data_IF_818963913364
#
_entry.id   IF_818963913364
#
_cell.length_a   1.000
_cell.length_b   1.000
_cell.length_c   1.000
_cell.angle_alpha   90.00
_cell.angle_beta   90.00
_cell.angle_gamma   90.00
#
_symmetry.space_group_name_H-M   'P 1'
#
loop_
_entity.id
_entity.type
_entity.pdbx_description
1 polymer ?
#
# COMPACT_ATOMS: atom_id res chain seq x y z
N UNK A 1 -35.97 3.44 -1.98
CA UNK A 1 -35.54 4.72 -1.52
C UNK A 1 -34.67 5.41 -0.50
N UNK A 2 -35.91 4.93 0.49
CA UNK A 2 -35.35 4.94 2.31
C UNK A 2 -34.81 3.99 2.53
N UNK A 3 -33.66 2.78 1.92
CA UNK A 3 -32.56 2.64 2.83
C UNK A 3 -31.20 3.10 2.21
N UNK A 4 -31.47 3.95 1.25
CA UNK A 4 -30.15 4.42 0.81
C UNK A 4 -30.16 5.88 1.66
N UNK A 5 -31.11 6.30 1.72
CA UNK A 5 -31.09 7.91 3.05
C UNK A 5 -30.82 7.53 4.48
N UNK A 6 -30.85 5.98 4.81
CA UNK A 6 -30.42 5.78 6.44
C UNK A 6 -29.07 5.13 6.16
N UNK A 7 -28.10 5.27 5.01
CA UNK A 7 -27.28 5.26 5.37
C UNK A 7 -26.06 5.94 5.78
N UNK A 8 -26.88 6.34 6.56
CA UNK A 8 -25.35 7.81 6.85
C UNK A 8 -25.98 8.12 7.85
N UNK A 9 -25.12 7.71 9.64
CA UNK A 9 -25.82 8.66 10.91
C UNK A 9 -24.65 9.64 10.91
N UNK A 10 -25.05 10.88 11.82
CA UNK A 10 -24.48 11.82 11.75
C UNK A 10 -23.49 11.84 11.58
N UNK A 11 -23.05 10.85 12.67
CA UNK A 11 -21.42 10.67 13.38
C UNK A 11 -20.38 10.21 12.07
N UNK A 12 -21.65 9.53 10.78
CA UNK A 12 -20.18 9.45 10.44
C UNK A 12 -20.26 10.18 9.03
N UNK A 13 -21.03 11.03 8.73
CA UNK A 13 -20.83 11.86 7.79
C UNK A 13 -19.78 13.20 8.31
N UNK A 14 -19.91 13.29 9.83
CA UNK A 14 -18.81 14.12 10.44
C UNK A 14 -17.09 13.58 10.16
N UNK A 15 -17.10 12.39 10.22
CA UNK A 15 -16.02 11.27 9.91
C UNK A 15 -15.87 11.55 8.39
N UNK A 16 -16.08 11.35 7.49
CA UNK A 16 -15.95 11.28 6.41
C UNK A 16 -15.62 12.69 5.78
N UNK A 17 -16.26 13.43 6.14
CA UNK A 17 -16.03 15.12 6.06
C UNK A 17 -14.26 15.31 6.57
N UNK A 18 -14.20 14.72 7.50
CA UNK A 18 -12.76 15.05 8.01
C UNK A 18 -11.99 14.65 7.54
N UNK A 19 -12.44 13.19 7.05
CA UNK A 19 -11.11 12.12 6.19
C UNK A 19 -11.15 12.75 4.60
N UNK A 20 -12.19 13.43 4.00
CA UNK A 20 -12.17 13.96 3.11
C UNK A 20 -11.52 15.28 3.11
N UNK A 21 -11.19 15.92 4.04
CA UNK A 21 -10.63 17.39 4.13
C UNK A 21 -9.26 16.72 4.35
N UNK A 22 -8.73 15.64 4.97
CA UNK A 22 -7.74 15.66 5.51
C UNK A 22 -6.81 15.05 3.73
N UNK A 23 -7.20 14.26 2.91
CA UNK A 23 -7.20 13.75 1.98
C UNK A 23 -6.58 15.38 0.82
N UNK A 24 -8.21 16.32 0.55
CA UNK A 24 -7.75 17.73 0.04
C UNK A 24 -6.56 18.21 0.46
N UNK A 25 -6.68 18.37 1.60
CA UNK A 25 -5.29 19.34 2.14
C UNK A 25 -4.17 18.42 2.05
N UNK A 26 -3.45 16.95 2.34
CA UNK A 26 -2.56 16.39 1.51
C UNK A 26 -2.45 16.65 0.07
N UNK A 27 -3.39 16.40 -0.82
CA UNK A 27 -3.36 16.82 -2.23
C UNK A 27 -3.09 18.11 -2.52
N UNK A 28 -3.38 19.19 -1.74
CA UNK A 28 -2.83 20.84 -2.16
C UNK A 28 -1.74 20.53 -1.64
N UNK A 29 -1.50 20.04 -0.44
CA UNK A 29 -0.18 20.00 0.25
C UNK A 29 1.21 19.39 -1.10
N UNK A 30 0.78 18.51 -1.66
CA UNK A 30 1.33 17.59 -2.68
C UNK A 30 1.65 17.96 -4.05
N UNK A 31 0.75 18.67 -3.93
CA UNK A 31 0.53 19.38 -5.37
C UNK A 31 1.22 20.92 -5.42
N UNK A 32 0.62 21.88 -4.27
CA UNK A 32 1.26 23.18 -4.41
C UNK A 32 2.68 23.80 -3.72
N UNK A 33 3.04 23.14 -2.72
CA UNK A 33 3.88 23.38 -1.98
C UNK A 33 5.30 23.04 -1.80
N UNK A 34 5.49 21.53 -2.30
CA UNK A 34 7.06 21.02 -2.71
C UNK A 34 7.44 20.90 -4.02
N UNK A 35 6.53 21.97 -4.69
CA UNK A 35 6.83 21.92 -6.37
C UNK A 35 8.18 23.22 -6.93
N UNK A 36 8.29 23.48 -6.04
CA UNK A 36 9.33 24.80 -5.95
C UNK A 36 10.96 24.61 -6.04
N UNK A 37 11.44 23.24 -5.67
CA UNK A 37 12.80 22.95 -5.85
C UNK A 37 13.00 21.57 -5.67
N UNK A 38 13.62 20.76 -6.64
CA UNK A 38 13.74 19.60 -7.40
C UNK A 38 15.13 19.25 -5.88
N UNK A 39 15.31 19.36 -4.64
CA UNK A 39 15.68 18.81 -3.71
C UNK A 39 15.57 17.43 -3.75
N UNK A 40 16.98 16.65 -3.85
CA UNK A 40 16.95 15.26 -2.70
C UNK A 40 16.06 15.55 -1.55
N UNK A 41 14.92 14.55 -1.64
CA UNK A 41 14.74 14.59 0.12
C UNK A 41 15.11 14.10 0.54
N UNK A 42 16.14 14.67 2.56
CA UNK A 42 16.55 14.48 3.40
C UNK A 42 15.74 13.33 4.32
N UNK A 43 16.39 12.07 4.00
CA UNK A 43 16.08 11.40 5.15
C UNK A 43 15.90 12.12 5.99
N UNK A 44 16.03 13.05 7.17
CA UNK A 44 15.38 13.62 8.41
C UNK A 44 13.96 14.08 7.56
N UNK A 45 13.47 15.07 6.82
CA UNK A 45 12.57 15.20 6.19
C UNK A 45 11.48 14.52 6.16
N UNK A 46 12.09 13.18 5.44
CA UNK A 46 11.31 12.18 5.10
C UNK A 46 10.70 11.48 6.28
N UNK A 47 11.51 11.21 7.63
CA UNK A 47 10.88 10.85 9.19
C UNK A 47 10.06 11.52 9.63
N UNK A 48 10.40 12.98 9.95
CA UNK A 48 9.49 14.05 10.33
C UNK A 48 8.25 13.80 9.49
N UNK A 49 7.74 14.14 8.03
CA UNK A 49 6.60 13.70 7.10
C UNK A 49 6.26 12.72 7.86
N UNK A 50 6.58 11.09 7.90
CA UNK A 50 6.37 9.75 8.20
C UNK A 50 5.79 9.76 9.08
N UNK A 51 6.11 10.68 10.45
CA UNK A 51 5.57 10.71 11.61
C UNK A 51 4.52 11.78 11.79
N UNK A 52 4.72 12.32 10.99
CA UNK A 52 3.22 13.55 10.62
C UNK A 52 2.11 12.40 10.60
N UNK A 53 2.26 11.69 9.08
CA UNK A 53 0.95 10.84 8.76
C UNK A 53 0.48 9.99 9.80
N UNK A 54 1.82 9.36 10.77
CA UNK A 54 1.63 8.45 11.90
C UNK A 54 0.72 8.84 12.73
N UNK A 55 0.82 10.15 12.86
CA UNK A 55 -0.14 11.29 14.17
C UNK A 55 -1.20 11.52 14.02
N UNK A 56 -1.46 11.96 12.46
CA UNK A 56 -2.94 12.22 11.72
C UNK A 56 -3.53 10.87 12.12
N UNK A 57 -3.36 9.98 11.43
CA UNK A 57 -3.83 8.85 11.35
C UNK A 57 -4.05 8.20 12.75
N UNK A 58 -3.40 8.30 13.63
CA UNK A 58 -3.98 7.49 15.53
C UNK A 58 -4.97 8.80 16.12
N UNK A 59 -4.38 10.12 15.74
CA UNK A 59 -5.57 11.06 15.69
C UNK A 59 -6.82 10.79 15.06
N UNK A 60 -6.93 10.29 13.80
CA UNK A 60 -8.01 9.94 13.82
C UNK A 60 -9.13 8.44 13.92
N UNK A 61 -7.67 7.37 14.36
CA UNK A 61 -8.29 6.07 15.23
C UNK A 61 -8.79 6.82 16.46
N UNK A 62 -8.63 8.07 17.50
CA UNK A 62 -9.11 8.43 18.36
C UNK A 62 -10.28 8.67 17.96
N UNK A 63 -10.70 9.86 17.20
CA UNK A 63 -11.72 10.29 16.55
C UNK A 63 -12.51 9.07 16.95
N UNK A 64 -12.90 8.05 15.98
CA UNK A 64 -13.42 6.57 15.59
C UNK A 64 -14.02 6.06 16.67
N UNK A 65 -13.25 6.13 18.08
CA UNK A 65 -13.52 6.14 19.41
C UNK A 65 -14.42 7.03 19.98
N UNK A 66 -14.29 8.44 20.24
CA UNK A 66 -15.32 9.07 20.19
C UNK A 66 -16.71 9.43 19.47
N UNK A 67 -16.55 9.25 18.37
CA UNK A 67 -17.86 9.14 17.79
C UNK A 67 -18.76 7.84 17.65
N UNK A 68 -18.10 6.90 17.20
CA UNK A 68 -18.91 5.63 17.71
C UNK A 68 -18.97 4.49 19.13
N UNK A 69 -18.54 5.69 19.94
CA UNK A 69 -18.61 5.22 21.97
C UNK A 69 -17.90 3.94 21.80
N UNK A 70 -16.91 3.59 21.06
CA UNK A 70 -16.69 1.85 21.39
C UNK A 70 -14.95 1.82 21.18
N UNK A 71 -14.21 0.66 21.60
CA UNK A 71 -12.91 0.17 20.94
C UNK A 71 -13.04 -0.76 19.78
N UNK A 72 -13.68 -1.11 19.36
CA UNK A 72 -13.56 -2.08 18.76
C UNK A 72 -13.42 -1.70 16.97
N UNK A 73 -14.18 -0.42 16.78
CA UNK A 73 -14.39 -0.20 15.90
C UNK A 73 -12.58 0.59 15.10
N UNK A 74 -12.25 1.11 16.63
CA UNK A 74 -10.88 1.61 16.74
C UNK A 74 -9.75 0.87 17.09
N UNK A 75 -10.11 -0.42 17.07
CA UNK A 75 -8.99 -1.59 17.11
C UNK A 75 -9.10 -2.13 15.81
N UNK A 76 -10.27 -2.56 15.04
CA UNK A 76 -10.19 -2.66 13.92
C UNK A 76 -9.56 -1.74 13.08
N UNK A 77 -9.82 -0.33 12.62
CA UNK A 77 -9.20 0.23 12.16
C UNK A 77 -7.64 0.42 12.35
N UNK A 78 -7.05 0.35 13.90
CA UNK A 78 -5.43 0.08 13.67
C UNK A 78 -5.10 -1.17 13.56
N UNK A 79 -5.74 -2.19 13.38
CA UNK A 79 -4.99 -3.18 12.96
C UNK A 79 -5.34 -3.56 11.40
N UNK A 80 -6.30 -2.89 10.78
CA UNK A 80 -6.29 -2.59 9.48
C UNK A 80 -5.70 -1.82 8.99
N UNK A 81 -5.10 -0.81 9.46
CA UNK A 81 -4.23 0.85 9.41
C UNK A 81 -2.34 -0.49 9.46
N UNK A 82 -2.45 -0.80 10.59
CA UNK A 82 -0.51 -1.68 10.83
C UNK A 82 -0.60 -2.31 9.61
N UNK A 83 -1.23 -3.56 9.67
CA UNK A 83 -1.54 -4.22 9.02
C UNK A 83 -1.16 -3.75 7.15
N UNK A 84 -1.71 -3.17 6.88
CA UNK A 84 -1.69 -2.62 5.46
C UNK A 84 -0.38 -0.96 5.52
N UNK A 85 0.08 -0.47 6.66
CA UNK A 85 1.14 -0.11 6.29
C UNK A 85 2.34 -0.74 6.17
N UNK A 86 2.41 -2.05 7.00
CA UNK A 86 3.50 -2.57 6.86
C UNK A 86 3.27 -3.56 5.48
N UNK A 87 2.57 -3.85 4.66
CA UNK A 87 2.15 -4.65 3.12
C UNK A 87 2.44 -3.61 2.61
N UNK A 88 2.30 -2.31 2.84
CA UNK A 88 2.73 -1.14 1.65
C UNK A 88 4.81 -1.10 1.60
N UNK A 89 5.13 -1.65 2.79
CA UNK A 89 6.90 -1.27 2.66
C UNK A 89 7.17 -2.41 1.25
N UNK A 90 6.67 -3.79 1.40
CA UNK A 90 6.83 -4.62 0.33
C UNK A 90 6.56 -4.00 -1.19
N UNK A 91 5.25 -3.10 -1.51
CA UNK A 91 4.87 -2.09 -2.27
C UNK A 91 6.21 -1.31 -2.50
N UNK A 92 6.82 -0.45 -1.94
CA UNK A 92 8.01 0.54 -1.91
C UNK A 92 9.38 -0.06 -2.25
N UNK A 93 9.28 -2.12 -2.04
CA UNK A 93 10.38 -2.43 -2.49
C UNK A 93 10.20 -2.19 -3.69
N UNK A 94 8.86 -2.91 -5.03
CA UNK A 94 9.02 -3.03 -6.17
C UNK A 94 8.80 -1.85 -6.92
N UNK A 95 8.27 -0.74 -6.30
CA UNK A 95 8.63 0.47 -7.01
C UNK A 95 10.04 1.05 -6.99
N UNK A 96 10.71 0.56 -6.36
CA UNK A 96 11.87 0.83 -5.66
C UNK A 96 12.80 0.37 -7.25
N UNK A 97 12.48 -0.88 -6.75
CA UNK A 97 13.25 -1.82 -8.33
C UNK A 97 12.58 -1.07 -9.70
N UNK A 98 11.36 -0.96 -9.62
CA UNK A 98 11.18 -0.50 -11.20
C UNK A 98 11.30 0.30 -11.57
N UNK A 99 11.68 1.85 -10.76
CA UNK A 99 12.15 3.22 -10.54
C UNK A 99 13.94 2.80 -11.55
N UNK A 100 14.64 2.00 -10.65
CA UNK A 100 15.99 1.91 -10.92
C UNK A 100 16.05 0.49 -12.10
N UNK A 101 15.62 0.19 -12.66
CA UNK A 101 15.42 -0.80 -13.71
C UNK A 101 15.48 0.13 -14.67
N UNK A 102 14.21 0.53 -14.81
CA UNK A 102 13.99 1.78 -15.82
C UNK A 102 15.32 2.79 -15.62
N UNK A 103 15.93 3.12 -15.18
CA UNK A 103 17.20 4.27 -14.33
C UNK A 103 16.45 5.64 -14.56
N UNK A 104 15.11 5.36 -13.92
CA UNK A 104 14.33 6.88 -13.96
C UNK A 104 15.65 7.68 -12.82
N UNK A 105 15.42 9.09 -13.15
CA UNK A 105 16.27 9.96 -12.72
C UNK A 105 16.03 10.59 -11.42
N UNK A 106 16.46 10.82 -10.24
CA UNK A 106 15.80 10.90 -9.02
C UNK A 106 14.61 12.00 -9.05
N UNK A 107 15.31 13.34 -9.63
CA UNK A 107 14.03 14.17 -9.69
C UNK A 107 12.68 13.97 -10.59
N UNK A 108 12.62 12.64 -10.88
CA UNK A 108 11.08 12.55 -11.43
C UNK A 108 10.34 11.29 -10.51
N UNK A 109 11.02 11.08 -8.93
CA UNK A 109 10.70 10.05 -7.66
C UNK A 109 8.95 10.66 -7.63
N UNK A 110 9.73 11.86 -7.21
CA UNK A 110 8.15 12.72 -6.44
C UNK A 110 7.30 12.45 -7.78
N UNK A 111 7.35 13.03 -8.97
CA UNK A 111 6.13 13.02 -9.77
C UNK A 111 5.69 11.87 -9.64
N UNK A 112 6.53 10.79 -9.98
CA UNK A 112 5.68 8.95 -10.16
C UNK A 112 5.63 9.16 -8.99
N UNK A 113 5.73 9.02 -7.90
CA UNK A 113 4.92 8.49 -6.69
C UNK A 113 3.86 9.13 -6.27
N UNK A 114 3.70 10.75 -6.37
CA UNK A 114 2.35 11.32 -6.44
C UNK A 114 1.29 10.91 -6.92
N UNK A 115 1.86 10.30 -8.63
CA UNK A 115 0.54 9.90 -9.60
C UNK A 115 0.48 8.29 -8.68
N UNK A 116 1.22 7.30 -8.59
CA UNK A 116 1.33 6.34 -7.90
C UNK A 116 0.17 6.17 -6.66
N UNK A 117 0.42 7.39 -5.99
CA UNK A 117 -0.57 7.25 -4.34
C UNK A 117 -2.02 7.43 -4.90
N UNK A 118 -2.00 8.49 -5.97
CA UNK A 118 -3.49 9.46 -6.51
C UNK A 118 -4.08 8.06 -7.18
N UNK A 119 -3.41 7.50 -8.39
CA UNK A 119 -4.27 5.94 -8.76
C UNK A 119 -4.75 4.77 -7.56
N UNK A 120 -3.45 4.65 -6.56
CA UNK A 120 -3.71 3.41 -5.91
C UNK A 120 -5.09 4.15 -4.20
N UNK A 121 -5.17 5.52 -4.72
CA UNK A 121 -6.22 5.68 -3.83
C UNK A 121 -7.75 5.63 -4.33
N UNK A 122 -7.70 5.30 -5.61
CA UNK A 122 -8.84 5.03 -6.58
C UNK A 122 -9.33 3.85 -7.00
N UNK A 123 -8.29 3.01 -7.00
CA UNK A 123 -8.29 1.83 -7.49
C UNK A 123 -8.55 0.40 -6.26
N UNK A 124 -7.62 1.24 -4.90
CA UNK A 124 -8.47 0.38 -3.66
C UNK A 124 -9.92 0.49 -3.39
N UNK A 125 -10.35 2.19 -3.73
CA UNK A 125 -11.78 2.79 -3.40
C UNK A 125 -12.66 1.34 -4.40
N UNK A 126 -11.85 1.27 -5.34
CA UNK A 126 -12.75 0.72 -6.74
C UNK A 126 -12.88 -1.29 -5.91
N UNK A 127 -11.52 -1.54 -5.46
CA UNK A 127 -11.48 -3.50 -4.63
C UNK A 127 -11.67 -3.12 -3.97
N UNK A 128 -12.14 -2.36 -3.17
CA UNK A 128 -12.78 -2.48 -1.29
C UNK A 128 -14.05 -2.45 -2.15
N UNK A 129 -14.64 -1.52 -2.64
CA UNK A 129 -16.31 -1.22 -2.60
C UNK A 129 -16.68 -2.78 -3.56
N UNK A 130 -15.91 -3.17 -4.26
CA UNK A 130 -16.51 -4.54 -5.25
C UNK A 130 -15.68 -5.90 -4.51
N UNK A 131 -14.73 -5.98 -3.55
CA UNK A 131 -14.84 -6.61 -2.04
C UNK A 131 -15.97 -6.66 -1.47
N UNK A 132 -16.34 -5.35 -0.99
CA UNK A 132 -17.13 -5.31 -0.01
C UNK A 132 -18.79 -6.21 -0.77
N UNK A 133 -19.22 -5.59 -2.07
CA UNK A 133 -20.53 -6.13 -2.69
C UNK A 133 -20.12 -7.59 -3.06
N UNK A 134 -19.07 -8.12 -3.22
CA UNK A 134 -18.81 -9.67 -2.98
C UNK A 134 -18.70 -10.26 -1.92
N UNK A 135 -18.09 -9.85 -0.47
CA UNK A 135 -18.22 -10.56 0.68
C UNK A 135 -19.92 -10.47 1.06
N UNK A 136 -20.75 -9.56 0.56
CA UNK A 136 -21.92 -9.39 1.11
C UNK A 136 -22.90 -10.31 0.33
N UNK A 137 -22.86 -10.59 -0.89
CA UNK A 137 -23.42 -11.57 -1.52
C UNK A 137 -22.94 -13.34 -1.34
N UNK A 138 -21.28 -13.32 -1.41
CA UNK A 138 -20.99 -14.60 -1.36
C UNK A 138 -20.11 -14.59 -0.12
N UNK A 139 -20.60 -15.00 1.20
CA UNK A 139 -19.93 -14.90 1.93
C UNK A 139 -18.83 -15.77 2.18
N UNK A 140 -18.93 -17.08 1.28
CA UNK A 140 -17.79 -17.73 1.38
C UNK A 140 -16.71 -17.23 0.77
N UNK A 141 -16.62 -16.94 -0.01
CA UNK A 141 -15.83 -15.81 -0.52
C UNK A 141 -14.48 -15.41 0.12
N UNK A 142 -14.69 -15.38 1.57
CA UNK A 142 -13.85 -14.80 2.72
C UNK A 142 -13.40 -16.39 2.93
N UNK A 143 -13.48 -17.57 2.72
CA UNK A 143 -12.68 -19.06 2.80
C UNK A 143 -11.79 -18.90 1.43
N UNK A 144 -11.93 -18.50 0.33
CA UNK A 144 -11.02 -18.20 -0.99
C UNK A 144 -9.38 -17.22 -0.69
N UNK A 145 -10.58 -16.31 0.14
CA UNK A 145 -9.20 -15.38 0.61
C UNK A 145 -8.81 -15.72 1.77
N UNK A 146 -8.94 -16.47 2.53
CA UNK A 146 -7.95 -16.96 3.48
C UNK A 146 -7.14 -17.98 3.04
N UNK A 147 -7.44 -18.84 2.32
CA UNK A 147 -6.54 -20.15 1.27
C UNK A 147 -5.82 -19.19 0.75
N UNK A 148 -5.74 -18.02 -0.01
CA UNK A 148 -5.12 -17.63 -0.91
C UNK A 148 -3.98 -16.68 0.00
N UNK A 149 -4.82 -16.03 0.89
CA UNK A 149 -3.87 -15.63 1.91
C UNK A 149 -2.64 -16.40 2.64
N UNK A 150 -3.08 -17.80 3.04
CA UNK A 150 -2.05 -18.92 3.64
C UNK A 150 -0.93 -19.25 2.45
N UNK A 151 -1.24 -19.24 1.18
CA UNK A 151 -0.77 -19.64 -0.34
C UNK A 151 0.09 -18.58 -0.72
N UNK A 152 -0.09 -17.51 -0.43
CA UNK A 152 0.84 -16.13 -0.76
C UNK A 152 1.82 -15.83 0.33
N UNK A 153 1.43 -16.30 1.90
CA UNK A 153 2.31 -15.93 2.52
C UNK A 153 3.43 -17.22 2.79
N UNK A 154 2.57 -18.35 2.47
CA UNK A 154 3.68 -19.69 2.39
C UNK A 154 4.79 -19.54 1.06
N UNK A 155 3.85 -18.71 -0.20
CA UNK A 155 5.17 -18.54 -1.01
C UNK A 155 6.28 -17.57 -0.60
N UNK A 156 5.77 -16.37 -0.04
CA UNK A 156 6.91 -15.22 -0.15
C UNK A 156 8.13 -15.85 1.29
N UNK A 157 7.45 -16.73 1.79
CA UNK A 157 8.54 -17.56 3.05
C UNK A 157 9.53 -18.66 2.40
N UNK A 158 8.97 -18.91 1.31
CA UNK A 158 10.44 -20.43 0.71
C UNK A 158 10.70 -19.34 -1.04
N UNK A 159 9.73 -18.75 -1.06
CA UNK A 159 10.89 -17.80 -2.21
C UNK A 159 12.10 -17.15 -1.96
N UNK A 160 13.12 -17.38 -2.50
CA UNK A 160 14.33 -17.22 -2.47
C UNK A 160 14.92 -15.61 -3.24
N UNK A 161 15.34 -14.74 -3.15
CA UNK A 161 15.49 -13.28 -3.50
C UNK A 161 16.48 -13.33 -5.19
N UNK A 162 16.60 -14.14 -5.45
CA UNK A 162 17.31 -14.84 -6.80
C UNK A 162 16.33 -14.64 -7.87
N UNK A 163 14.71 -14.91 -7.40
CA UNK A 163 14.38 -15.06 -8.48
C UNK A 163 13.40 -13.77 -9.85
N UNK A 164 14.60 -13.10 -10.50
CA UNK A 164 14.87 -12.12 -11.59
C UNK A 164 13.25 -11.17 -11.90
N UNK A 165 12.98 -10.18 -11.00
CA UNK A 165 12.21 -9.30 -11.37
C UNK A 165 12.19 -8.80 -12.96
N UNK A 166 12.35 -9.21 -14.12
CA UNK A 166 12.13 -8.90 -15.14
C UNK A 166 11.02 -7.88 -16.36
N UNK A 167 11.19 -6.78 -15.63
CA UNK A 167 10.16 -5.93 -15.67
C UNK A 167 9.44 -6.13 -17.08
N UNK A 168 10.67 -6.42 -18.50
CA UNK A 168 10.42 -6.38 -19.82
C UNK A 168 9.66 -7.45 -20.07
N UNK A 169 9.38 -8.55 -19.40
CA UNK A 169 8.87 -9.86 -19.77
C UNK A 169 7.82 -9.92 -19.49
N UNK A 170 7.34 -8.48 -18.00
CA UNK A 170 5.73 -8.75 -17.56
C UNK A 170 4.79 -8.35 -18.80
N UNK A 171 3.78 -8.93 -18.77
CA UNK A 171 2.67 -8.90 -19.67
C UNK A 171 1.99 -7.33 -19.82
N UNK A 172 2.44 -6.72 -18.54
CA UNK A 172 1.89 -5.10 -18.81
C UNK A 172 2.79 -4.47 -19.60
N UNK A 173 3.76 -4.78 -19.81
CA UNK A 173 4.33 -3.89 -20.64
C UNK A 173 4.59 -4.16 -22.46
N UNK A 174 4.54 -5.60 -22.47
CA UNK A 174 4.36 -6.37 -23.58
C UNK A 174 2.95 -5.82 -24.46
N UNK A 175 1.92 -5.60 -23.62
CA UNK A 175 0.89 -5.20 -24.34
C UNK A 175 0.98 -3.66 -24.37
N UNK A 176 0.99 -3.18 -23.18
CA UNK A 176 1.54 -0.95 -23.47
C UNK A 176 2.52 -1.05 -24.63
N UNK A 177 3.27 -1.78 -24.94
CA UNK A 177 4.09 -1.78 -25.71
C UNK A 177 3.56 -2.01 -27.45
N UNK A 178 2.38 -3.15 -27.10
CA UNK A 178 1.79 -3.56 -28.62
C UNK A 178 0.81 -2.21 -28.80
N UNK A 179 -0.12 -1.87 -27.62
CA UNK A 179 -1.14 -0.63 -28.23
C UNK A 179 -0.51 0.46 -28.51
N UNK A 180 0.41 1.02 -27.48
CA UNK A 180 0.92 2.49 -27.21
C UNK A 180 2.29 2.81 -28.05
N UNK A 181 2.31 4.20 -28.61
CA UNK A 181 3.66 4.33 -29.17
C UNK A 181 4.19 4.98 -28.04
N UNK A 182 5.40 4.23 -27.56
CA UNK A 182 6.40 4.37 -27.25
C UNK A 182 7.33 4.92 -27.61
N UNK A 183 7.95 6.04 -26.63
CA UNK A 183 9.22 6.91 -27.54
C UNK A 183 10.31 6.59 -26.50
N UNK A 184 11.33 6.80 -27.17
CA UNK A 184 13.17 5.72 -27.00
C UNK A 184 13.57 6.93 -26.00
N UNK A 185 13.00 8.07 -25.64
CA UNK A 185 13.77 9.57 -24.85
C UNK A 185 12.55 10.11 -23.39
N UNK A 186 13.43 10.86 -22.35
CA UNK A 186 12.54 11.29 -21.46
C UNK A 186 12.65 12.55 -21.68
N UNK A 187 11.28 12.86 -21.60
CA UNK A 187 10.38 14.08 -22.62
C UNK A 187 10.44 14.97 -21.01
N UNK A 188 11.73 15.38 -20.54
CA UNK A 188 11.70 16.50 -19.75
C UNK A 188 10.58 16.67 -18.53
N UNK A 189 10.39 14.78 -18.07
CA UNK A 189 9.31 14.18 -17.01
C UNK A 189 7.59 14.37 -17.50
N UNK A 190 7.59 14.43 -19.15
CA UNK A 190 6.13 14.51 -19.27
C UNK A 190 6.06 13.17 -19.74
N UNK A 191 4.48 12.62 -19.05
CA UNK A 191 4.22 10.84 -19.20
C UNK A 191 3.48 11.06 -20.87
N UNK A 192 2.73 12.00 -21.57
CA UNK A 192 2.79 11.89 -22.94
C UNK A 192 3.02 13.28 -23.51
N UNK A 193 3.77 12.75 -25.06
CA UNK A 193 3.62 13.94 -25.92
C UNK A 193 3.14 13.89 -27.02
N UNK A 194 2.49 15.24 -27.35
CA UNK A 194 1.83 15.14 -29.11
C UNK A 194 3.29 15.77 -29.74
N UNK A 195 3.07 14.80 -31.12
CA UNK A 195 4.20 15.36 -32.45
C UNK A 195 2.62 15.23 -33.56
N UNK A 196 2.87 16.25 -33.92
CA UNK A 196 1.46 16.41 -35.12
C UNK A 196 0.43 15.72 -34.74
N UNK A 197 -0.78 15.13 -34.99
CA UNK A 197 -1.83 14.55 -34.76
C UNK A 197 -1.59 12.73 -34.05
N UNK A 198 -0.20 12.19 -33.35
CA UNK A 198 0.04 11.33 -32.95
C UNK A 198 0.42 11.72 -31.19
N UNK A 199 0.16 10.54 -30.46
CA UNK A 199 -0.02 10.66 -28.98
C UNK A 199 1.07 9.39 -29.00
N UNK A 200 1.92 10.00 -28.29
CA UNK A 200 3.46 9.55 -27.76
C UNK A 200 3.11 9.53 -26.47
N UNK A 201 3.74 7.74 -25.79
CA UNK A 201 3.54 7.66 -24.63
C UNK A 201 5.28 7.49 -24.27
N UNK A 202 5.66 8.38 -23.31
CA UNK A 202 7.05 8.04 -22.64
C UNK A 202 7.43 7.00 -21.63
N UNK A 203 8.66 6.42 -21.76
CA UNK A 203 9.00 5.69 -20.18
C UNK A 203 8.57 5.62 -19.00
N UNK A 204 8.63 7.22 -18.72
CA UNK A 204 7.83 7.38 -17.13
C UNK A 204 6.48 6.98 -17.13
N UNK A 205 5.47 6.87 -18.80
CA UNK A 205 4.34 7.05 -18.47
C UNK A 205 4.18 5.21 -18.01
N UNK A 206 5.10 4.31 -18.72
CA UNK A 206 5.21 2.95 -18.51
C UNK A 206 5.10 2.76 -17.01
N UNK A 207 6.61 3.27 -16.55
CA UNK A 207 6.89 2.97 -15.09
C UNK A 207 5.84 3.41 -14.46
N UNK A 208 5.09 4.18 -14.21
CA UNK A 208 3.21 4.69 -13.69
C UNK A 208 2.74 3.47 -14.31
N UNK A 209 2.76 3.41 -14.96
CA UNK A 209 1.23 2.19 -15.31
C UNK A 209 1.92 0.83 -14.84
N UNK A 210 3.28 0.38 -14.51
CA UNK A 210 3.74 -0.81 -14.01
C UNK A 210 3.63 -0.27 -11.95
N UNK A 211 3.48 0.86 -11.74
CA UNK A 211 3.59 0.69 -10.11
C UNK A 211 2.56 0.42 -10.05
N UNK A 212 1.52 1.60 -10.61
CA UNK A 212 -0.09 1.34 -10.53
C UNK A 212 -0.31 -0.36 -10.56
N UNK A 213 -0.31 -1.00 -11.86
CA UNK A 213 -0.92 -2.33 -11.93
C UNK A 213 -0.16 -3.48 -10.59
N UNK A 214 1.30 -3.29 -9.75
CA UNK A 214 1.47 -4.01 -9.14
C UNK A 214 0.81 -3.46 -8.03
N UNK A 215 0.83 -2.42 -7.52
CA UNK A 215 -0.23 -1.73 -6.37
C UNK A 215 -1.57 -2.20 -6.33
N UNK A 216 -2.45 -2.61 -7.45
CA UNK A 216 -3.51 -3.26 -7.96
C UNK A 216 -3.46 -5.13 -7.82
N UNK A 217 -1.71 -5.71 -8.24
CA UNK A 217 -1.77 -6.96 -7.51
C UNK A 217 -1.09 -7.24 -6.17
N UNK A 218 -0.66 -6.18 -5.55
CA UNK A 218 -0.84 -6.12 -4.01
C UNK A 218 -1.94 -5.69 -2.96
N UNK A 219 -2.71 -5.54 -3.85
CA UNK A 219 -4.49 -5.63 -3.21
C UNK A 219 -4.76 -6.29 -3.10
N UNK A 220 -4.88 -7.37 -4.35
CA UNK A 220 -5.13 -8.78 -4.19
C UNK A 220 -4.67 -9.70 -2.70
N UNK A 221 -3.64 -9.23 -2.11
CA UNK A 221 -3.09 -10.29 -0.93
C UNK A 221 -3.78 -9.17 0.06
N UNK A 222 -3.52 -7.87 0.13
CA UNK A 222 -3.91 -6.76 1.37
C UNK A 222 -5.17 -6.50 1.42
N UNK A 223 -6.32 -6.43 0.64
CA UNK A 223 -7.54 -6.33 0.69
C UNK A 223 -8.19 -7.77 1.23
N UNK A 224 -7.96 -8.64 1.08
CA UNK A 224 -8.63 -9.86 1.33
C UNK A 224 -7.82 -9.96 3.05
N UNK A 225 -6.95 -9.86 3.64
CA UNK A 225 -6.29 -9.51 4.57
C UNK A 225 -6.58 -8.24 5.62
N UNK A 226 -7.66 -7.24 4.58
CA UNK A 226 -8.16 -6.39 5.59
C UNK A 226 -9.51 -6.85 6.32
N UNK A 227 -10.50 -7.44 4.43
CA UNK A 227 -11.77 -7.97 4.98
C UNK A 227 -11.74 -9.07 6.37
N UNK A 228 -10.62 -9.72 6.70
CA UNK A 228 -10.47 -10.35 7.85
C UNK A 228 -10.49 -10.15 8.97
N UNK A 229 -10.47 -8.51 8.73
CA UNK A 229 -10.12 -7.98 10.85
C UNK A 229 -10.83 -6.92 10.65
N UNK A 230 -12.00 -6.81 9.45
CA UNK A 230 -13.06 -5.55 9.57
C UNK A 230 -13.95 -5.69 8.25
N UNK A 231 -15.18 -5.64 8.74
CA UNK A 231 -15.94 -5.81 6.99
C UNK A 231 -16.92 -3.84 7.16
N UNK A 232 -16.54 -3.47 8.03
CA UNK A 232 -17.08 -2.05 7.88
C UNK A 232 -16.18 -1.77 6.59
N UNK A 233 -16.81 -1.19 5.85
CA UNK A 233 -16.20 -0.51 4.56
C UNK A 233 -15.74 1.27 4.99
N UNK A 234 -16.11 1.82 5.40
CA UNK A 234 -15.81 3.18 6.23
C UNK A 234 -14.42 2.60 6.98
N UNK A 235 -14.30 1.26 7.71
CA UNK A 235 -12.94 1.42 8.35
C UNK A 235 -11.79 0.76 7.63
N UNK A 236 -12.40 -0.23 6.71
CA UNK A 236 -11.38 -0.70 5.28
C UNK A 236 -10.80 0.54 4.76
N UNK A 237 -12.10 1.28 4.03
CA UNK A 237 -11.36 2.53 3.62
C UNK A 237 -10.54 3.33 3.95
N UNK A 238 -11.00 3.99 5.09
CA UNK A 238 -10.02 5.11 5.62
C UNK A 238 -8.86 4.62 5.99
N UNK A 239 -8.95 3.44 6.68
CA UNK A 239 -7.71 2.97 7.29
C UNK A 239 -6.00 2.69 6.65
N UNK A 240 -6.76 2.04 5.09
CA UNK A 240 -5.97 1.38 3.24
C UNK A 240 -5.65 3.10 2.86
N UNK A 241 -6.49 4.28 2.88
CA UNK A 241 -5.77 5.56 2.83
C UNK A 241 -4.85 5.77 3.46
N UNK A 242 -5.14 6.24 4.77
CA UNK A 242 -4.67 6.62 5.80
C UNK A 242 -2.61 6.08 5.60
N UNK A 243 -2.92 4.37 5.84
CA UNK A 243 -1.57 4.04 5.78
C UNK A 243 -0.49 3.95 4.72
N UNK A 244 -1.45 4.83 3.04
CA UNK A 244 -0.69 5.11 1.97
C UNK A 244 -0.56 6.72 1.44
N UNK A 245 -0.98 7.26 2.20
CA UNK A 245 -0.96 8.35 2.59
C UNK A 245 0.67 9.13 2.83
N UNK A 246 1.08 8.19 3.83
CA UNK A 246 2.70 8.75 4.17
C UNK A 246 3.61 7.57 3.04
N UNK A 247 3.61 7.04 1.92
CA UNK A 247 4.19 6.58 1.32
C UNK A 247 5.34 7.38 0.41
N UNK A 248 5.37 8.70 0.07
CA UNK A 248 6.44 9.42 -0.33
C UNK A 248 7.17 9.40 0.77
N UNK A 249 7.14 9.66 1.87
CA UNK A 249 8.04 9.49 3.59
C UNK A 249 8.30 8.10 3.25
N UNK A 250 7.52 7.26 3.67
CA UNK A 250 8.10 6.27 3.41
C UNK A 250 9.54 5.66 2.42
N UNK A 251 9.12 5.89 1.53
CA UNK A 251 10.08 5.52 -0.09
C UNK A 251 11.07 5.94 0.20
N UNK A 252 11.49 7.59 0.62
CA UNK A 252 12.68 7.71 0.58
C UNK A 252 13.59 7.71 2.12
N UNK A 253 12.88 7.53 2.81
CA UNK A 253 13.06 6.32 4.19
C UNK A 253 14.06 5.49 4.15
N UNK A 254 13.15 4.31 3.17
CA UNK A 254 13.49 2.72 2.37
C UNK A 254 14.16 2.75 1.74
N UNK A 255 13.98 3.60 0.88
CA UNK A 255 15.18 3.47 -0.40
C UNK A 255 16.60 3.99 0.08
N UNK A 256 17.15 4.38 1.30
CA UNK A 256 18.39 5.07 2.17
C UNK A 256 18.66 4.03 2.91
N UNK A 257 17.89 2.88 3.55
CA UNK A 257 17.73 2.41 4.67
C UNK A 257 17.60 0.50 3.93
N UNK A 258 17.12 0.24 2.80
CA UNK A 258 16.41 -1.33 2.09
C UNK A 258 17.18 -2.33 2.60
N UNK A 259 18.71 -2.32 2.78
CA UNK A 259 19.33 -3.36 3.03
C UNK A 259 19.53 -3.51 4.41
N UNK A 260 19.00 -2.81 5.54
CA UNK A 260 18.35 -3.28 6.77
C UNK A 260 17.83 -3.82 6.98
N UNK A 261 16.48 -3.68 5.97
CA UNK A 261 15.06 -4.69 6.59
C UNK A 261 14.98 -5.84 6.05
N UNK A 262 16.02 -7.04 5.75
CA UNK A 262 15.89 -8.00 5.78
C UNK A 262 15.04 -9.22 5.98
N UNK A 263 14.63 -8.81 7.58
CA UNK A 263 13.39 -9.69 7.88
C UNK A 263 12.09 -9.47 7.82
N UNK A 264 11.93 -8.11 6.91
CA UNK A 264 10.32 -7.46 7.23
C UNK A 264 9.86 -8.59 6.30
N UNK A 265 10.41 -9.32 5.08
CA UNK A 265 9.45 -9.97 3.98
C UNK A 265 9.23 -10.96 4.95
N UNK A 266 9.87 -11.52 5.64
CA UNK A 266 9.48 -12.95 6.52
C UNK A 266 8.58 -12.67 7.29
N UNK A 267 8.34 -11.66 8.60
CA UNK A 267 7.06 -10.62 8.90
C UNK A 267 6.30 -11.09 8.48
N UNK A 268 6.09 -9.99 6.93
CA UNK A 268 5.02 -10.15 6.23
C UNK A 268 4.58 -11.35 5.91
N UNK A 269 4.91 -12.34 5.54
CA UNK A 269 4.76 -14.16 5.20
C UNK A 269 3.81 -14.30 6.83
N UNK A 270 4.43 -14.49 7.51
CA UNK A 270 3.98 -14.90 8.64
C UNK A 270 2.56 -14.06 8.76
N UNK A 271 2.45 -12.69 8.86
CA UNK A 271 1.09 -12.34 8.80
C UNK A 271 0.40 -12.90 8.08
N UNK A 272 0.16 -12.90 6.82
CA UNK A 272 -0.34 -13.21 5.49
C UNK A 272 -1.02 -14.66 5.87
N UNK A 273 -0.06 -15.43 7.30
CA UNK A 273 -0.22 -16.99 7.13
C UNK A 273 -1.45 -17.04 8.24
N UNK A 274 -0.93 -15.76 9.20
CA UNK A 274 -1.49 -15.86 10.69
C UNK A 274 -3.51 -15.15 10.02
N UNK A 275 -3.32 -14.45 9.36
CA UNK A 275 -4.53 -13.62 8.49
C UNK A 275 -5.49 -14.72 7.78
N UNK A 276 -5.25 -15.22 7.18
CA UNK A 276 -5.40 -15.92 6.03
C UNK A 276 -5.74 -17.65 7.21
N UNK A 277 -5.49 -18.44 7.98
CA UNK A 277 -5.21 -19.27 8.69
C UNK A 277 -6.74 -18.80 10.18
N UNK A 278 -6.95 -17.22 10.19
CA UNK A 278 -7.50 -17.09 11.24
C UNK A 278 -8.98 -16.99 10.32
N UNK A 279 -9.41 -16.56 9.40
CA UNK A 279 -9.98 -16.43 8.20
C UNK A 279 -10.53 -18.31 8.34
N UNK A 280 -9.70 -19.05 7.82
CA UNK A 280 -10.07 -20.52 7.79
C UNK A 280 -11.12 -20.93 9.05
N UNK A 281 -10.43 -20.37 10.11
CA UNK A 281 -10.42 -21.28 11.33
C UNK A 281 -11.74 -20.72 12.10
N UNK A 282 -12.20 -19.57 11.22
CA UNK A 282 -13.86 -19.40 11.54
C UNK A 282 -14.66 -20.36 10.82
N UNK A 283 -14.07 -21.02 9.86
CA UNK A 283 -15.53 -21.73 9.19
C UNK A 283 -15.63 -23.14 10.54
N UNK A 284 -14.43 -23.65 11.46
CA UNK A 284 -14.47 -24.31 12.82
C UNK A 284 -15.42 -23.50 13.89
N UNK A 285 -15.99 -22.59 13.81
CA UNK A 285 -16.46 -21.55 14.49
C UNK A 285 -15.63 -20.78 15.69
N UNK A 286 -13.92 -20.71 15.34
CA UNK A 286 -13.09 -20.52 16.51
C UNK A 286 -12.96 -18.95 16.12
N UNK A 287 -13.50 -18.31 17.04
CA UNK A 287 -12.91 -16.91 16.44
C UNK A 287 -11.80 -16.36 17.56
N UNK A 288 -11.05 -15.78 16.32
CA UNK A 288 -9.75 -15.05 17.10
C UNK A 288 -10.04 -13.50 17.83
N UNK A 289 -10.70 -13.07 18.66
CA UNK A 289 -10.55 -12.13 19.20
C UNK A 289 -9.65 -10.65 18.32
N UNK A 290 -9.86 -9.67 18.21
CA UNK A 290 -9.42 -8.26 17.62
C UNK A 290 -8.30 -8.46 17.92
N UNK A 291 -8.38 -7.63 19.49
CA UNK A 291 -6.91 -7.59 19.95
C UNK A 291 -5.89 -8.57 20.37
N UNK A 292 -6.40 -9.60 20.35
CA UNK A 292 -4.71 -10.96 19.90
C UNK A 292 -4.58 -10.91 18.17
N UNK A 293 -5.76 -10.56 16.93
CA UNK A 293 -4.57 -10.25 15.72
C UNK A 293 -3.98 -9.23 15.73
N UNK A 294 -4.79 -8.08 16.54
CA UNK A 294 -3.70 -6.63 16.67
C UNK A 294 -1.96 -6.78 17.32
N UNK A 295 -2.11 -7.39 18.12
CA UNK A 295 -1.20 -8.13 18.82
C UNK A 295 -0.35 -8.63 18.10
N UNK A 296 -0.59 -9.64 17.31
CA UNK A 296 0.45 -10.82 16.75
C UNK A 296 0.76 -9.91 15.74
N UNK A 297 0.00 -8.96 15.07
CA UNK A 297 0.74 -8.43 13.78
C UNK A 297 1.48 -6.77 14.21
N UNK A 298 1.12 -6.42 15.12
CA UNK A 298 2.03 -5.45 15.07
C UNK A 298 3.26 -6.25 16.33
N UNK A 299 3.25 -7.00 17.13
CA UNK A 299 4.64 -7.45 17.27
C UNK A 299 5.22 -8.24 16.50
N UNK A 300 4.49 -8.85 15.67
CA UNK A 300 5.92 -9.66 14.34
C UNK A 300 6.28 -8.41 13.79
N UNK A 301 5.72 -7.85 13.63
CA UNK A 301 6.25 -6.36 12.82
C UNK A 301 7.37 -5.54 13.63
N UNK A 302 7.06 -5.22 14.84
CA UNK A 302 7.69 -4.66 15.47
C UNK A 302 9.08 -5.64 15.86
N UNK A 303 8.79 -6.83 16.05
CA UNK A 303 10.41 -7.75 16.57
C UNK A 303 10.94 -7.84 14.54
N UNK A 304 10.15 -8.21 13.77
CA UNK A 304 11.05 -8.21 12.39
C UNK A 304 11.57 -6.99 11.90
N UNK A 305 11.19 -5.49 12.85
CA UNK A 305 12.26 -4.57 12.28
C UNK A 305 13.12 -4.30 13.05
N UNK A 306 12.63 -4.55 14.81
CA UNK A 306 14.10 -4.34 15.59
C UNK A 306 14.90 -5.46 15.47
N UNK A 307 14.93 -6.84 15.10
CA UNK A 307 15.69 -8.05 15.07
C UNK A 307 16.40 -7.37 13.25
N UNK A 308 15.98 -6.95 12.56
CA UNK A 308 16.70 -6.41 11.11
C UNK A 308 17.96 -5.38 11.76
N UNK A 309 17.18 -4.47 13.02
CA UNK A 309 18.40 -3.30 13.14
C UNK A 309 19.37 -4.41 13.82
N UNK A 310 19.31 -4.96 14.95
CA UNK A 310 20.16 -5.58 15.42
C UNK A 310 20.91 -6.81 15.30
N UNK A 311 20.69 -7.07 14.28
CA UNK A 311 21.17 -8.36 13.69
C UNK A 311 21.65 -7.82 12.25
N UNK A 312 22.66 -6.82 11.85
CA UNK A 312 22.91 -6.47 10.48
C UNK A 312 23.42 -7.79 9.88
N UNK A 313 23.00 -7.83 8.65
CA UNK A 313 22.73 -9.27 8.01
C UNK A 313 24.57 -8.77 7.56
N UNK A 314 25.23 -10.28 7.23
CA UNK A 314 26.61 -9.56 7.12
C UNK A 314 27.10 -9.74 5.62
N UNK A 315 27.14 -8.54 4.55
CA UNK A 315 27.06 -8.00 3.74
C UNK A 315 27.50 -9.46 2.81
N UNK A 316 26.38 -9.51 1.72
CA UNK A 316 26.19 -10.25 0.61
C UNK A 316 25.96 -8.88 -0.34
N UNK A 317 27.82 -8.09 -0.07
CA UNK A 317 27.53 -6.82 -0.99
C UNK A 317 27.06 -6.62 -2.46
N UNK A 318 25.96 -5.85 -2.58
CA UNK A 318 25.42 -5.90 -4.12
C UNK A 318 26.44 -5.27 -5.05
N UNK A 319 27.97 -5.19 -4.71
CA UNK A 319 28.52 -4.93 -5.89
C UNK A 319 28.99 -6.32 -6.91
N UNK A 320 28.33 -7.26 -6.40
CA UNK A 320 28.53 -8.86 -7.37
C UNK A 320 27.20 -8.66 -8.21
N UNK A 321 26.62 -7.69 -7.97
CA UNK A 321 25.36 -7.51 -9.36
C UNK A 321 25.92 -6.53 -10.41
N UNK A 322 27.12 -5.96 -10.67
CA UNK A 322 27.35 -4.99 -11.78
C UNK A 322 27.32 -5.53 -13.09
#
# INVERSE_FOLDING_TARGET
MDSILSFFDDTEHVLYTIFGAVIIIFLIFDLGFFNKDAKKVSLKSATYQSIFWIVISVAFGYLIYEFYGGTVLMLEFFSAYVAEYALSVDNIFVILLILRYFKVEETYYHKILFWGVLGAIVFRAIFIFLGAFLVAEFHWILYIFGAFLVYSGVKIFFQKEEDDLDPEKNVIIKFARKYLNITKGNFSGKFVIKRGKMILFTPLFLVILLVESTDLIFAVDSIPAVFAITQNEFILYTSNIFAILGLRAKFFILAGIIDKFYLLQKGLSFILIFIGAKMLLEFVHIHINTLVSFSVIFSTLLLSILLSLLIPQRNKSLKDLV
#
